data_IF_842067017803
#
_entry.id   IF_842067017803
#
_cell.length_a   1.000
_cell.length_b   1.000
_cell.length_c   1.000
_cell.angle_alpha   90.00
_cell.angle_beta   90.00
_cell.angle_gamma   90.00
#
_symmetry.space_group_name_H-M   'P 1'
#
loop_
_entity.id
_entity.type
_entity.pdbx_description
1 polymer ?
#
# COMPACT_ATOMS: atom_id res chain seq x y z
N UNK A 1 -26.65 10.79 -21.78
CA UNK A 1 -25.40 9.96 -21.56
C UNK A 1 -24.36 11.01 -20.73
N UNK A 2 -23.50 11.07 -19.73
CA UNK A 2 -22.43 11.68 -19.72
C UNK A 2 -21.54 10.65 -19.29
N UNK A 3 -20.36 10.24 -20.42
CA UNK A 3 -19.17 9.66 -19.93
C UNK A 3 -18.45 10.87 -19.47
N UNK A 4 -18.28 10.52 -18.18
CA UNK A 4 -17.17 11.18 -17.47
C UNK A 4 -15.39 10.53 -17.54
N UNK A 5 -15.12 10.96 -18.91
CA UNK A 5 -13.24 10.67 -19.45
C UNK A 5 -12.38 10.87 -18.29
N UNK A 6 -12.45 10.32 -16.80
CA UNK A 6 -11.54 11.35 -15.89
C UNK A 6 -10.53 10.83 -16.53
N UNK A 7 -9.83 12.35 -16.93
CA UNK A 7 -8.47 12.49 -17.34
C UNK A 7 -7.43 11.45 -16.64
N UNK A 8 -7.07 10.31 -16.84
CA UNK A 8 -6.08 9.50 -16.41
C UNK A 8 -4.42 9.88 -16.21
N UNK A 9 -4.37 10.81 -16.62
CA UNK A 9 -3.33 11.79 -16.76
C UNK A 9 -3.07 12.33 -15.83
N UNK A 10 -3.67 13.11 -14.64
CA UNK A 10 -3.57 13.87 -13.56
C UNK A 10 -3.43 13.59 -12.64
N UNK A 11 -3.47 12.37 -12.33
CA UNK A 11 -2.13 11.37 -10.93
C UNK A 11 -1.11 11.50 -10.59
N UNK A 12 -0.90 12.43 -9.47
CA UNK A 12 0.08 12.74 -8.60
C UNK A 12 0.62 11.17 -8.24
N UNK A 13 2.07 10.95 -9.27
CA UNK A 13 2.83 9.72 -8.80
C UNK A 13 3.64 9.82 -7.63
N UNK A 14 3.93 8.65 -6.67
CA UNK A 14 4.91 8.55 -5.53
C UNK A 14 6.10 7.79 -5.70
N UNK A 15 7.43 8.09 -5.43
CA UNK A 15 8.53 6.68 -5.58
C UNK A 15 8.16 6.39 -4.45
N UNK A 16 7.87 4.80 -3.81
CA UNK A 16 7.86 4.52 -2.32
C UNK A 16 8.13 2.93 -2.26
N UNK A 17 8.80 2.46 -1.21
CA UNK A 17 8.96 1.38 -0.64
C UNK A 17 7.90 0.32 -0.31
N UNK A 18 7.61 -0.69 -1.21
CA UNK A 18 6.26 -1.42 -0.97
C UNK A 18 6.97 -3.05 -1.14
N UNK A 19 6.61 -3.84 -0.23
CA UNK A 19 6.64 -5.47 -0.59
C UNK A 19 5.52 -5.76 -1.58
N UNK A 20 5.80 -6.52 -2.98
CA UNK A 20 4.83 -6.69 -3.93
C UNK A 20 4.88 -8.18 -4.16
N UNK A 21 4.01 -8.89 -4.10
CA UNK A 21 4.32 -9.74 -4.96
C UNK A 21 2.45 -10.11 -6.20
N UNK A 22 3.20 -10.80 -7.27
CA UNK A 22 2.02 -10.43 -8.03
C UNK A 22 1.59 -12.08 -8.66
N UNK A 23 0.66 -12.10 -9.53
CA UNK A 23 0.28 -13.37 -9.99
C UNK A 23 -0.40 -13.24 -11.16
N UNK A 24 0.07 -13.83 -12.39
CA UNK A 24 -0.98 -13.45 -13.43
C UNK A 24 -1.86 -14.29 -14.08
N UNK A 25 -2.96 -13.50 -14.43
CA UNK A 25 -4.40 -14.44 -14.08
C UNK A 25 -5.08 -14.60 -15.52
N UNK A 26 -4.53 -13.81 -16.51
CA UNK A 26 -4.70 -14.09 -17.94
C UNK A 26 -4.75 -12.65 -18.81
N UNK A 27 -6.32 -12.83 -19.56
CA UNK A 27 -6.06 -11.73 -20.66
C UNK A 27 -7.71 -10.98 -19.75
N UNK A 28 -8.67 -11.50 -18.48
CA UNK A 28 -9.21 -10.24 -17.92
C UNK A 28 -9.48 -10.83 -16.76
N UNK A 29 -10.15 -9.94 -15.90
CA UNK A 29 -10.46 -9.90 -14.74
C UNK A 29 -11.67 -11.13 -14.11
N UNK A 30 -11.29 -12.19 -13.67
CA UNK A 30 -12.22 -12.78 -13.19
C UNK A 30 -13.40 -12.23 -12.63
N UNK A 31 -14.95 -12.94 -13.00
CA UNK A 31 -15.83 -11.92 -12.00
C UNK A 31 -16.25 -12.96 -10.69
N UNK A 32 -16.65 -12.13 -9.46
CA UNK A 32 -16.75 -12.84 -8.08
C UNK A 32 -15.31 -13.17 -7.82
N UNK A 33 -14.20 -13.09 -7.86
CA UNK A 33 -12.79 -13.40 -7.04
C UNK A 33 -12.64 -12.57 -6.94
N UNK A 34 -11.72 -12.22 -5.42
CA UNK A 34 -11.08 -11.18 -5.40
C UNK A 34 -9.53 -11.58 -5.75
N UNK A 35 -8.58 -10.31 -5.69
CA UNK A 35 -7.57 -10.75 -6.51
C UNK A 35 -6.26 -11.24 -5.30
N UNK A 36 -6.73 -11.30 -4.05
CA UNK A 36 -6.34 -12.25 -2.80
C UNK A 36 -6.66 -13.78 -3.21
N UNK A 37 -7.38 -13.92 -3.83
CA UNK A 37 -7.44 -15.76 -3.77
C UNK A 37 -6.38 -16.28 -4.50
N UNK A 38 -5.83 -15.52 -5.44
CA UNK A 38 -4.78 -16.08 -6.11
C UNK A 38 -3.55 -16.57 -5.51
N UNK A 39 -3.38 -16.01 -4.13
CA UNK A 39 -2.48 -16.60 -3.37
C UNK A 39 -2.53 -17.30 -2.44
N UNK A 40 -1.91 -18.65 -1.83
CA UNK A 40 -1.95 -19.57 -0.82
C UNK A 40 -2.77 -18.74 0.51
N UNK A 41 -2.19 -17.64 0.85
CA UNK A 41 -2.32 -17.25 2.18
C UNK A 41 -3.25 -16.25 2.18
N UNK A 42 -4.36 -16.20 1.26
CA UNK A 42 -5.37 -15.17 1.47
C UNK A 42 -6.12 -14.94 2.82
N UNK A 43 -6.54 -16.29 3.15
CA UNK A 43 -7.24 -15.92 4.38
C UNK A 43 -6.60 -15.59 5.67
N UNK A 44 -5.73 -15.41 5.82
CA UNK A 44 -4.40 -14.94 6.69
C UNK A 44 -4.44 -13.34 6.40
N UNK A 45 -3.99 -12.84 4.41
CA UNK A 45 -4.27 -11.56 4.70
C UNK A 45 -5.28 -10.71 4.80
N UNK A 46 -6.24 -12.10 4.53
CA UNK A 46 -7.53 -10.94 4.87
C UNK A 46 -7.83 -10.51 6.38
N UNK A 47 -7.47 -11.66 6.85
CA UNK A 47 -7.87 -11.51 8.66
C UNK A 47 -6.76 -10.18 9.10
N UNK A 48 -5.62 -10.41 8.59
CA UNK A 48 -4.87 -9.16 9.16
C UNK A 48 -5.30 -8.23 8.86
N UNK A 49 -5.68 -8.12 7.19
CA UNK A 49 -6.15 -6.60 7.28
C UNK A 49 -7.08 -6.19 7.59
N UNK A 50 -8.10 -7.12 8.47
CA UNK A 50 -9.34 -6.78 9.01
C UNK A 50 -9.23 -6.46 10.13
N UNK A 51 -7.84 -6.81 10.84
CA UNK A 51 -7.77 -6.62 12.10
C UNK A 51 -6.98 -4.80 12.37
N UNK A 52 -6.05 -4.68 11.65
CA UNK A 52 -5.83 -3.71 11.19
C UNK A 52 -6.35 -2.35 11.08
N UNK A 53 -8.06 -2.39 9.84
CA UNK A 53 -8.87 -2.05 9.95
C UNK A 53 -9.79 -1.66 11.37
N UNK A 54 -9.64 -2.71 11.89
CA UNK A 54 -10.18 -2.26 13.41
C UNK A 54 -9.52 -1.84 14.13
N UNK A 55 -8.25 -1.94 14.42
CA UNK A 55 -7.00 -1.01 15.25
C UNK A 55 -7.57 0.39 14.99
N UNK A 56 -7.57 0.77 13.49
CA UNK A 56 -7.37 2.51 13.16
C UNK A 56 -8.89 2.75 13.59
N UNK A 57 -9.81 2.20 13.21
CA UNK A 57 -11.02 2.48 13.54
C UNK A 57 -11.33 2.38 15.13
N UNK A 58 -10.85 1.69 15.90
CA UNK A 58 -11.25 1.67 17.42
C UNK A 58 -9.87 2.62 17.84
N UNK A 59 -8.99 3.61 17.44
CA UNK A 59 -7.76 4.49 17.90
C UNK A 59 -8.26 5.53 18.38
N UNK A 60 -9.43 5.70 17.91
CA UNK A 60 -9.90 7.32 18.46
C UNK A 60 -10.82 7.03 20.27
N UNK A 61 -12.06 5.89 19.65
CA UNK A 61 -12.19 5.39 20.93
C UNK A 61 -11.45 4.98 21.83
N UNK A 62 -10.32 4.21 22.20
CA UNK A 62 -9.45 4.07 22.77
C UNK A 62 -8.82 5.19 23.50
N UNK A 63 -8.21 6.54 22.94
CA UNK A 63 -8.35 7.00 23.21
C UNK A 63 -9.44 8.78 24.23
N UNK A 64 -10.57 8.26 23.69
CA UNK A 64 -11.56 8.79 23.98
C UNK A 64 -11.73 8.52 25.57
N UNK A 65 -11.48 6.95 25.57
CA UNK A 65 -11.23 6.24 27.06
C UNK A 65 -10.16 6.82 27.86
N UNK A 66 -9.27 6.69 27.52
CA UNK A 66 -8.23 7.39 28.46
C UNK A 66 -7.82 7.98 29.05
N UNK A 67 -9.05 9.23 28.24
CA UNK A 67 -9.15 10.91 28.81
C UNK A 67 -10.38 10.72 30.07
N UNK A 68 -10.90 9.32 30.14
CA UNK A 68 -11.14 8.93 31.30
C UNK A 68 -10.79 8.83 32.43
N UNK A 69 -10.61 7.23 32.25
CA UNK A 69 -8.96 6.56 32.75
C UNK A 69 -8.23 5.36 32.31
N UNK A 70 -6.79 6.32 32.51
CA UNK A 70 -5.42 6.00 31.78
C UNK A 70 -5.69 4.55 32.49
N UNK A 71 -6.27 3.84 33.22
CA UNK A 71 -5.94 2.58 33.67
C UNK A 71 -6.37 1.42 32.91
N UNK A 72 -7.96 2.23 32.10
CA UNK A 72 -8.76 0.97 31.66
C UNK A 72 -8.22 1.53 30.17
N UNK A 73 -7.52 2.62 29.48
CA UNK A 73 -6.45 2.40 28.27
C UNK A 73 -5.40 1.76 28.16
N UNK A 74 -5.02 1.33 29.13
CA UNK A 74 -4.07 0.78 29.48
C UNK A 74 -3.79 -0.33 29.21
N UNK A 75 -4.79 -0.87 30.00
CA UNK A 75 -5.67 -2.44 29.80
C UNK A 75 -5.83 -3.18 28.57
N UNK A 76 -7.00 -1.81 27.69
CA UNK A 76 -7.21 -2.13 26.15
C UNK A 76 -5.83 -2.17 25.23
N UNK A 77 -5.49 -1.51 25.58
CA UNK A 77 -3.73 -0.93 24.82
C UNK A 77 -3.06 -2.47 25.05
N UNK A 78 -3.09 -2.81 25.81
CA UNK A 78 -2.50 -4.63 25.80
C UNK A 78 -3.07 -5.62 25.28
N UNK A 79 -4.39 -5.67 25.76
CA UNK A 79 -5.52 -6.38 24.71
C UNK A 79 -4.81 -6.44 23.14
N UNK A 80 -5.31 -5.40 22.71
CA UNK A 80 -4.87 -5.00 21.00
C UNK A 80 -3.08 -5.53 20.67
N UNK A 81 -2.48 -4.83 21.71
CA UNK A 81 -0.92 -5.74 21.64
C UNK A 81 -1.28 -7.39 21.66
N UNK A 82 -1.63 -7.74 22.26
CA UNK A 82 -1.70 -9.55 22.27
C UNK A 82 -2.39 -9.70 21.24
N UNK A 83 -3.66 -9.71 20.46
CA UNK A 83 -3.60 -9.69 19.27
C UNK A 83 -3.08 -9.41 17.94
N UNK A 84 -2.15 -8.52 18.31
CA UNK A 84 -1.48 -7.85 16.91
C UNK A 84 0.04 -9.33 17.11
N UNK A 85 0.47 -9.29 18.69
CA UNK A 85 1.12 -10.96 18.20
C UNK A 85 1.01 -12.14 17.99
N UNK A 86 -0.44 -12.39 18.00
CA UNK A 86 -1.12 -13.45 17.99
C UNK A 86 -0.92 -13.41 16.65
N UNK A 87 -1.31 -12.01 15.41
CA UNK A 87 -1.44 -12.54 14.52
C UNK A 87 -0.17 -12.39 13.68
N UNK A 88 0.96 -11.90 14.48
CA UNK A 88 2.13 -12.06 13.78
C UNK A 88 2.59 -13.51 13.35
N UNK A 89 2.23 -14.16 14.95
CA UNK A 89 2.65 -15.41 15.00
C UNK A 89 1.82 -16.25 13.83
N UNK A 90 0.68 -16.24 13.73
CA UNK A 90 -0.29 -16.35 12.50
C UNK A 90 0.49 -16.67 10.89
N UNK A 91 0.82 -15.28 10.92
CA UNK A 91 1.68 -14.99 9.78
C UNK A 91 2.87 -16.05 9.91
N UNK A 92 3.55 -16.43 10.52
CA UNK A 92 5.10 -17.08 11.03
C UNK A 92 4.43 -18.95 10.38
N UNK A 93 3.38 -19.15 10.85
CA UNK A 93 3.12 -20.23 10.98
C UNK A 93 2.68 -20.23 9.76
N UNK A 94 2.19 -19.86 8.35
CA UNK A 94 1.47 -19.94 6.97
C UNK A 94 2.99 -19.68 6.14
N UNK A 95 3.38 -21.18 5.59
CA UNK A 95 4.24 -21.14 4.60
C UNK A 95 3.61 -20.35 3.47
N UNK A 96 4.77 -19.71 2.41
CA UNK A 96 4.73 -18.78 1.54
C UNK A 96 3.99 -17.67 1.42
N UNK A 97 3.71 -17.23 3.13
CA UNK A 97 3.51 -15.83 3.47
C UNK A 97 4.59 -14.27 2.11
N UNK A 98 6.17 -15.00 2.48
CA UNK A 98 7.25 -14.64 2.22
C UNK A 98 7.10 -14.50 1.16
N UNK A 99 6.51 -14.57 0.07
CA UNK A 99 6.24 -14.47 -1.68
C UNK A 99 6.62 -12.97 -2.52
N UNK A 100 6.48 -12.47 -1.47
CA UNK A 100 6.71 -10.56 -1.85
C UNK A 100 7.95 -10.04 -1.85
N UNK A 101 8.57 -9.62 -2.82
CA UNK A 101 9.52 -8.42 -3.04
C UNK A 101 9.54 -7.28 -2.54
N UNK A 102 10.53 -6.83 -1.66
CA UNK A 102 10.75 -5.17 -1.21
C UNK A 102 11.29 -5.05 -2.12
N UNK A 103 10.76 -4.00 -2.75
CA UNK A 103 11.59 -2.78 -3.95
C UNK A 103 10.92 -1.19 -3.80
N UNK A 104 11.26 -0.36 -4.61
CA UNK A 104 10.73 0.87 -4.32
C UNK A 104 10.56 0.80 -5.79
N UNK A 105 9.02 1.43 -6.05
CA UNK A 105 8.00 1.34 -6.94
C UNK A 105 7.26 2.82 -6.91
N UNK A 106 7.19 3.16 -8.29
CA UNK A 106 6.19 4.77 -8.67
C UNK A 106 4.74 4.34 -8.90
N UNK A 107 4.07 4.61 -7.45
CA UNK A 107 2.70 4.73 -7.14
C UNK A 107 1.74 5.72 -7.13
N UNK A 108 0.86 5.53 -7.64
CA UNK A 108 -0.58 6.44 -8.22
C UNK A 108 -1.52 6.01 -7.44
N UNK A 109 -2.66 6.60 -7.11
CA UNK A 109 -4.26 6.26 -7.54
C UNK A 109 -4.48 4.99 -8.85
N UNK A 110 -4.18 5.27 -9.75
CA UNK A 110 -4.83 4.65 -10.86
C UNK A 110 -3.91 3.28 -11.26
N UNK A 111 -2.49 3.32 -10.36
CA UNK A 111 -1.94 2.37 -11.54
C UNK A 111 -0.22 2.38 -10.51
N UNK A 112 0.66 1.28 -10.88
CA UNK A 112 2.04 1.23 -9.82
C UNK A 112 2.74 0.60 -11.24
N UNK A 113 3.95 1.18 -11.54
CA UNK A 113 5.38 0.75 -12.22
C UNK A 113 6.45 -0.09 -11.03
N UNK A 114 6.51 -1.13 -11.16
CA UNK A 114 7.21 -2.00 -10.47
C UNK A 114 8.51 -2.64 -11.25
N UNK A 115 9.20 -3.36 -10.84
CA UNK A 115 10.25 -4.14 -11.66
C UNK A 115 9.94 -5.52 -11.43
N UNK A 116 9.63 -6.42 -12.12
CA UNK A 116 10.20 -7.91 -12.72
C UNK A 116 10.78 -8.68 -13.69
N UNK A 117 11.09 -9.90 -13.17
CA UNK A 117 11.26 -11.09 -13.79
C UNK A 117 11.12 -12.17 -13.57
N UNK A 118 10.69 -12.81 -15.03
CA UNK A 118 10.34 -12.30 -16.40
C UNK A 118 8.96 -11.11 -16.21
N UNK A 119 9.26 -10.33 -17.20
CA UNK A 119 8.40 -8.95 -17.13
C UNK A 119 6.71 -9.98 -18.08
N UNK A 120 5.61 -9.68 -17.05
CA UNK A 120 4.35 -10.41 -18.08
C UNK A 120 4.33 -9.48 -19.15
N UNK A 121 3.89 -9.88 -20.11
CA UNK A 121 3.29 -9.47 -21.55
C UNK A 121 2.06 -8.53 -21.02
N UNK A 122 2.23 -6.81 -22.06
CA UNK A 122 1.47 -5.99 -22.36
C UNK A 122 -0.11 -6.64 -22.68
N UNK A 123 -1.24 -6.49 -22.16
CA UNK A 123 -2.42 -6.78 -22.05
C UNK A 123 -2.68 -7.85 -20.76
N UNK A 124 -1.85 -8.32 -20.19
CA UNK A 124 -2.10 -8.92 -19.19
C UNK A 124 -2.72 -8.81 -17.69
N UNK A 125 -3.96 -9.64 -17.48
CA UNK A 125 -4.18 -9.37 -15.78
C UNK A 125 -3.15 -9.97 -14.75
N UNK A 126 -3.40 -9.26 -13.63
CA UNK A 126 -2.26 -9.67 -12.77
C UNK A 126 -3.04 -9.67 -11.35
N UNK A 127 -3.38 -10.04 -10.77
CA UNK A 127 -3.70 -10.48 -9.49
C UNK A 127 -1.99 -9.43 -8.72
N UNK A 128 -2.23 -8.59 -8.02
CA UNK A 128 -0.98 -8.08 -7.42
C UNK A 128 -1.55 -7.70 -5.66
N UNK A 129 -0.40 -8.16 -4.60
CA UNK A 129 -0.63 -7.82 -3.16
C UNK A 129 -0.27 -6.96 -3.00
N UNK A 130 0.24 -5.59 -2.32
CA UNK A 130 0.79 -4.92 -1.68
C UNK A 130 0.96 -4.13 -0.12
N UNK A 131 1.99 -4.30 0.02
CA UNK A 131 2.13 -3.97 1.23
C UNK A 131 2.95 -2.45 1.43
N UNK A 132 2.46 -1.87 2.23
CA UNK A 132 2.54 -0.23 1.66
C UNK A 132 3.37 -0.25 2.85
N UNK A 133 4.95 0.71 3.17
CA UNK A 133 5.80 0.78 3.82
C UNK A 133 5.85 2.82 4.18
N UNK A 134 5.78 2.94 5.36
CA UNK A 134 6.55 2.10 6.44
C UNK A 134 5.24 1.71 7.57
N UNK A 135 3.98 2.02 7.07
CA UNK A 135 2.66 1.64 7.69
C UNK A 135 2.49 0.30 7.75
N UNK A 136 2.73 -0.32 6.88
CA UNK A 136 2.39 -1.65 6.27
C UNK A 136 1.39 -2.26 6.30
N UNK A 137 0.89 -1.48 5.50
CA UNK A 137 -0.84 -1.46 5.04
C UNK A 137 -1.33 -2.56 3.58
N UNK A 138 -1.98 -3.51 3.86
CA UNK A 138 -1.67 -4.07 2.91
C UNK A 138 -3.09 -4.17 2.02
N UNK A 139 -2.95 -4.24 0.48
CA UNK A 139 -3.98 -4.40 -0.57
C UNK A 139 -3.60 -5.25 -1.33
N UNK A 140 -4.87 -5.65 -2.32
CA UNK A 140 -4.99 -6.67 -2.96
C UNK A 140 -5.79 -6.42 -4.00
N UNK A 141 -5.15 -5.96 -5.38
CA UNK A 141 -6.07 -5.08 -6.22
C UNK A 141 -5.73 -6.21 -7.84
N UNK A 142 -6.77 -6.26 -8.98
CA UNK A 142 -6.46 -6.51 -9.99
C UNK A 142 -5.79 -5.47 -10.33
N UNK A 143 -5.07 -5.27 -11.57
CA UNK A 143 -4.26 -4.69 -12.71
C UNK A 143 -3.64 -5.16 -13.74
N UNK A 144 -3.73 -4.37 -15.20
CA UNK A 144 -3.30 -4.98 -16.23
C UNK A 144 -2.27 -3.86 -16.65
N UNK A 145 -1.51 -5.53 -17.23
CA UNK A 145 -0.09 -4.41 -17.77
C UNK A 145 -0.78 -3.66 -19.29
N UNK A 146 0.23 -2.59 -19.05
CA UNK A 146 0.48 -1.48 -19.87
C UNK A 146 1.35 -1.71 -20.71
N UNK A 147 2.48 -1.40 -20.75
CA UNK A 147 3.48 -1.61 -20.69
C UNK A 147 4.75 -2.04 -20.06
N UNK A 148 5.71 -3.03 -20.95
CA UNK A 148 6.89 -3.33 -20.34
C UNK A 148 8.05 -2.04 -20.87
N UNK A 149 9.21 -1.75 -20.29
CA UNK A 149 10.51 -1.60 -20.39
C UNK A 149 11.20 -2.32 -20.96
N UNK A 150 11.90 -1.67 -22.25
CA UNK A 150 12.61 -2.21 -22.81
C UNK A 150 14.35 -2.66 -22.01
N UNK A 151 14.39 -2.01 -21.47
CA UNK A 151 16.09 -2.12 -20.41
C UNK A 151 15.30 -2.53 -19.03
N UNK A 152 15.13 -1.91 -18.53
CA UNK A 152 14.92 -2.14 -16.60
C UNK A 152 14.00 -2.94 -16.46
N UNK A 153 13.06 -3.53 -17.50
CA UNK A 153 11.87 -4.67 -17.33
C UNK A 153 10.74 -4.26 -16.35
N UNK A 154 11.05 -3.36 -16.43
CA UNK A 154 9.86 -2.28 -15.39
C UNK A 154 8.02 -2.62 -16.27
N UNK A 155 7.28 -2.98 -15.26
CA UNK A 155 5.79 -3.02 -15.86
C UNK A 155 5.14 -2.10 -15.08
N UNK A 156 4.95 -1.61 -16.08
CA UNK A 156 3.53 -0.24 -16.04
C UNK A 156 2.25 -1.03 -15.51
N UNK A 157 1.39 -1.08 -14.68
CA UNK A 157 0.12 -1.11 -14.65
C UNK A 157 -1.04 -0.92 -14.44
N UNK A 158 -1.90 -0.57 -14.78
CA UNK A 158 -3.45 0.04 -14.28
C UNK A 158 -4.03 -0.28 -13.68
N UNK A 159 -4.68 -0.21 -12.07
CA UNK A 159 -5.13 -0.91 -11.57
C UNK A 159 -6.68 -1.17 -12.39
N UNK A 160 -7.25 -1.90 -11.70
CA UNK A 160 -8.79 -2.71 -12.45
C UNK A 160 -9.85 -2.33 -11.34
N UNK A 161 -10.35 -1.69 -11.18
CA UNK A 161 -12.22 -1.64 -10.78
C UNK A 161 -11.44 -1.73 -8.80
N UNK A 162 -10.47 -0.92 -8.65
CA UNK A 162 -10.66 -0.64 -6.82
C UNK A 162 -12.03 -0.09 -6.23
N UNK A 163 -11.81 -1.00 -5.01
CA UNK A 163 -12.87 -1.02 -4.29
C UNK A 163 -13.10 0.28 -3.54
N UNK A 164 -14.12 0.95 -3.17
CA UNK A 164 -13.78 2.49 -2.40
C UNK A 164 -12.87 2.43 -1.17
N UNK A 165 -12.59 1.40 -0.61
CA UNK A 165 -11.89 1.29 0.88
C UNK A 165 -10.71 1.41 0.20
N UNK A 166 -10.07 0.18 -0.82
CA UNK A 166 -8.79 0.32 -1.40
C UNK A 166 -8.13 1.78 -1.68
N UNK A 167 -9.03 2.24 -2.78
CA UNK A 167 -8.66 3.45 -3.08
C UNK A 167 -8.47 4.68 -2.39
N UNK A 168 -8.95 4.42 -1.14
CA UNK A 168 -8.84 5.29 0.03
C UNK A 168 -7.83 5.19 0.50
N UNK A 169 -7.38 4.17 0.69
CA UNK A 169 -5.93 3.38 1.32
C UNK A 169 -5.20 4.02 0.44
N UNK A 170 -5.23 3.67 -0.99
CA UNK A 170 -3.66 4.38 -1.69
C UNK A 170 -3.70 5.60 -2.05
N UNK A 171 -5.09 6.44 -2.36
CA UNK A 171 -5.31 8.10 -1.95
C UNK A 171 -4.35 8.41 -0.64
N UNK A 172 -4.82 7.99 0.45
CA UNK A 172 -4.03 8.50 1.71
C UNK A 172 -2.76 8.41 1.94
N UNK A 173 -2.27 6.82 1.19
CA UNK A 173 -0.78 6.79 1.31
C UNK A 173 0.01 7.78 0.47
N UNK A 174 -0.58 7.75 -0.98
CA UNK A 174 0.35 9.09 -1.74
C UNK A 174 0.10 10.47 -1.09
N UNK A 175 -0.79 10.71 -0.74
CA UNK A 175 -1.04 11.78 0.27
C UNK A 175 0.56 12.43 1.37
N UNK A 176 0.43 11.07 2.36
CA UNK A 176 1.26 11.08 3.17
C UNK A 176 2.69 10.89 2.81
N UNK A 177 3.48 10.09 1.73
CA UNK A 177 4.39 9.83 1.38
C UNK A 177 4.86 11.14 0.55
N UNK A 178 3.87 12.28 -0.14
CA UNK A 178 4.29 13.32 -1.20
C UNK A 178 4.34 14.40 0.17
N UNK A 179 3.63 14.67 1.11
CA UNK A 179 3.66 15.50 2.46
C UNK A 179 5.66 14.98 3.20
N UNK A 180 5.78 13.90 3.17
CA UNK A 180 6.62 13.46 3.34
C UNK A 180 8.10 13.87 2.97
N UNK A 181 7.51 13.74 1.93
CA UNK A 181 9.36 14.33 0.83
C UNK A 181 9.13 15.78 0.61
N UNK A 182 7.60 16.48 0.63
CA UNK A 182 7.88 17.97 0.34
C UNK A 182 8.65 18.59 2.05
N UNK A 183 8.57 18.04 2.91
CA UNK A 183 9.03 18.71 4.29
C UNK A 183 10.81 17.94 3.94
N UNK A 184 10.66 17.12 3.27
CA UNK A 184 12.22 16.89 3.56
C UNK A 184 13.10 17.78 2.77
N UNK A 185 12.36 18.12 1.39
CA UNK A 185 13.12 18.68 0.73
C UNK A 185 13.26 20.24 0.56
N UNK A 186 12.15 20.76 1.42
CA UNK A 186 12.54 21.81 2.42
C UNK A 186 13.40 22.25 3.79
N UNK A 187 13.72 20.95 4.71
CA UNK A 187 14.58 20.87 5.12
C UNK A 187 15.98 20.73 5.13
N UNK A 188 16.54 20.65 3.51
CA UNK A 188 17.47 20.27 3.50
C UNK A 188 18.40 21.52 2.66
N UNK A 189 17.66 22.58 2.74
CA UNK A 189 18.05 24.10 2.30
C UNK A 189 18.67 24.54 3.21
N UNK A 190 19.50 24.25 4.48
CA UNK A 190 20.19 25.15 5.45
C UNK A 190 21.90 25.45 4.69
N UNK A 191 21.44 26.54 4.60
CA UNK A 191 22.90 27.25 3.95
C UNK A 191 24.10 26.96 4.91
N UNK A 192 25.42 26.54 4.44
CA UNK A 192 26.77 26.25 4.86
C UNK A 192 27.54 27.28 5.51
N UNK A 193 27.21 28.94 4.96
CA UNK A 193 27.63 30.13 5.00
C UNK A 193 26.95 31.25 5.79
N UNK A 194 26.90 30.87 7.47
CA UNK A 194 26.56 31.78 8.34
C UNK A 194 27.90 32.94 8.15
N UNK A 195 27.98 33.68 7.46
CA UNK A 195 28.88 35.20 8.00
C UNK A 195 27.78 36.54 7.58
N UNK A 196 27.32 36.82 8.67
CA UNK A 196 26.73 37.90 8.55
C UNK A 196 28.06 39.12 7.68
N UNK A 197 27.35 39.72 6.83
CA UNK A 197 28.71 41.15 6.59
C UNK A 197 27.97 42.03 7.24
N UNK A 198 28.72 43.43 7.85
CA UNK A 198 28.84 44.80 7.63
C UNK A 198 28.72 45.19 9.18
N UNK A 199 29.91 46.26 9.16
CA UNK A 199 30.07 47.55 8.30
C UNK A 199 30.70 47.52 7.21
#
# INVERSE_FOLDING_TARGET
MHSSTSNQRDFYRIDCPVVISQHAVGARVPLGLSADSHFPDSEVFGLLRELRRLDHESSHMLHAIGEKDRNVEAYLGHLNRKLDLLARHLVSLTPGVAGGSEQTVSLSEGGILFHADPPPPPGTVLAIRLTLLPNRVGLAVYGSVVAVGNEERNVSVRFESLQDADRQILARHVMQVQMSQKRRSRGGSVDPQGRERFP
#
